data_IF_720312880360
#
_entry.id   IF_720312880360
#
_cell.length_a   1.000
_cell.length_b   1.000
_cell.length_c   1.000
_cell.angle_alpha   90.00
_cell.angle_beta   90.00
_cell.angle_gamma   90.00
#
_symmetry.space_group_name_H-M   'P 1'
#
loop_
_entity.id
_entity.type
_entity.pdbx_description
1 polymer ?
#
# COMPACT_ATOMS: atom_id res chain seq x y z
N UNK A 1 -1.24 1.66 -3.37
CA UNK A 1 -2.23 2.66 -3.55
C UNK A 1 -2.66 2.50 -5.04
N UNK A 2 -4.36 2.02 -4.88
CA UNK A 2 -4.83 1.87 -6.32
C UNK A 2 -5.63 3.71 -7.32
N UNK A 3 -5.42 4.46 -6.13
CA UNK A 3 -5.67 5.97 -6.55
C UNK A 3 -4.28 6.66 -6.82
N UNK A 4 -3.27 5.89 -7.38
CA UNK A 4 -1.49 6.63 -7.18
C UNK A 4 -1.93 6.97 -8.77
N UNK A 5 -1.00 7.58 -9.17
CA UNK A 5 -0.84 7.90 -10.49
C UNK A 5 -0.13 6.76 -11.54
N UNK A 6 1.15 5.78 -10.45
CA UNK A 6 1.41 4.80 -11.31
C UNK A 6 0.08 3.72 -11.24
N UNK A 7 -0.61 3.58 -10.73
CA UNK A 7 -1.96 2.85 -10.55
C UNK A 7 -2.86 2.79 -12.53
N UNK A 8 -2.84 4.10 -12.50
CA UNK A 8 -3.55 4.68 -13.38
C UNK A 8 -2.52 4.69 -14.59
N UNK A 9 -1.59 4.83 -14.88
CA UNK A 9 -0.37 4.86 -16.03
C UNK A 9 -0.01 3.83 -16.12
N UNK A 10 -0.42 2.50 -15.44
CA UNK A 10 -0.20 1.26 -15.70
C UNK A 10 -1.32 0.47 -16.50
N UNK A 11 -2.56 1.01 -15.93
CA UNK A 11 -3.37 0.23 -16.87
C UNK A 11 -4.52 -0.53 -15.74
N UNK A 12 -4.21 -0.44 -14.70
CA UNK A 12 -4.33 -1.75 -13.73
C UNK A 12 -5.83 -2.23 -13.41
N UNK A 13 -6.38 -0.90 -13.67
CA UNK A 13 -7.54 -0.81 -13.25
C UNK A 13 -8.69 -1.23 -13.81
N UNK A 14 -8.61 -2.05 -15.57
CA UNK A 14 -8.92 -2.29 -16.32
C UNK A 14 -8.08 -4.35 -16.69
N UNK A 15 -7.36 -4.17 -15.92
CA UNK A 15 -6.88 -5.64 -15.59
C UNK A 15 -7.41 -6.55 -14.69
N UNK A 16 -7.87 -7.52 -14.92
CA UNK A 16 -8.44 -8.63 -14.14
C UNK A 16 -6.69 -9.88 -13.74
N UNK A 17 -6.12 -9.28 -12.99
CA UNK A 17 -5.16 -9.38 -12.11
C UNK A 17 -5.61 -10.76 -10.99
N UNK A 18 -4.93 -11.74 -10.62
CA UNK A 18 -4.47 -12.33 -9.48
C UNK A 18 -3.59 -11.27 -8.16
N UNK A 19 -3.69 -12.59 -6.93
CA UNK A 19 -2.95 -11.68 -6.06
C UNK A 19 -1.62 -11.94 -6.55
N UNK A 20 -1.06 -13.41 -6.71
CA UNK A 20 0.30 -13.08 -7.02
C UNK A 20 0.77 -12.39 -8.16
N UNK A 21 0.16 -11.90 -8.86
CA UNK A 21 0.43 -10.91 -10.60
C UNK A 21 0.59 -9.55 -9.61
N UNK A 22 -0.26 -9.10 -8.67
CA UNK A 22 -0.07 -7.93 -7.71
C UNK A 22 1.15 -7.68 -7.35
N UNK A 23 1.45 -8.96 -6.58
CA UNK A 23 2.63 -8.76 -5.80
C UNK A 23 3.80 -8.29 -6.47
N UNK A 24 3.81 -9.21 -7.54
CA UNK A 24 4.87 -8.98 -8.74
C UNK A 24 4.90 -7.65 -9.14
N UNK A 25 3.72 -6.98 -9.33
CA UNK A 25 3.59 -5.28 -9.78
C UNK A 25 4.04 -4.76 -8.56
N UNK A 26 3.80 -4.84 -7.32
CA UNK A 26 4.18 -4.28 -6.10
C UNK A 26 5.56 -4.27 -6.21
N UNK A 27 6.59 -5.36 -6.58
CA UNK A 27 7.54 -5.49 -6.32
C UNK A 27 8.25 -4.74 -7.46
N UNK A 28 7.93 -5.12 -8.36
CA UNK A 28 8.52 -4.11 -9.67
C UNK A 28 8.34 -2.54 -9.31
N UNK A 29 7.03 -2.29 -8.90
CA UNK A 29 6.75 -0.63 -8.77
C UNK A 29 6.63 -0.37 -7.32
N UNK A 30 7.76 -0.31 -6.59
CA UNK A 30 7.64 -0.17 -5.24
C UNK A 30 7.38 1.08 -4.36
N UNK A 31 7.28 1.96 -5.62
CA UNK A 31 6.50 3.10 -4.64
C UNK A 31 4.61 3.45 -4.43
N UNK A 32 4.45 2.37 -5.16
CA UNK A 32 2.98 1.72 -5.19
C UNK A 32 2.79 1.35 -3.72
N UNK A 33 3.75 1.07 -2.66
CA UNK A 33 3.25 0.52 -1.55
C UNK A 33 3.30 1.50 -0.67
N UNK A 34 1.82 1.99 0.61
CA UNK A 34 1.91 2.90 1.23
C UNK A 34 2.99 2.51 2.56
N UNK A 35 3.17 4.25 2.83
CA UNK A 35 4.60 4.25 3.72
C UNK A 35 3.92 5.11 4.64
N UNK A 36 4.42 5.18 5.74
CA UNK A 36 4.84 4.34 6.82
C UNK A 36 4.29 3.24 6.71
N UNK A 37 5.14 1.92 7.11
CA UNK A 37 4.69 0.65 7.58
C UNK A 37 5.10 0.60 8.93
N UNK A 38 4.62 0.76 9.93
CA UNK A 38 4.47 0.69 11.81
C UNK A 38 4.17 -0.62 11.89
N UNK A 39 5.11 -1.03 13.22
CA UNK A 39 4.47 -2.20 13.70
C UNK A 39 4.96 -2.15 15.08
N UNK A 40 4.22 -2.66 15.82
CA UNK A 40 3.85 -2.87 17.69
C UNK A 40 3.42 -3.84 17.84
N UNK A 41 3.86 -4.48 18.90
CA UNK A 41 3.54 -6.46 19.00
C UNK A 41 2.86 -6.97 17.51
N UNK A 42 1.76 -7.16 17.75
CA UNK A 42 0.81 -8.20 17.06
C UNK A 42 0.26 -6.99 16.00
N UNK A 43 -0.03 -5.58 16.12
CA UNK A 43 -0.43 -4.58 15.10
C UNK A 43 0.55 -4.04 14.01
N UNK A 44 -0.44 -3.51 12.96
CA UNK A 44 0.77 -3.00 12.09
C UNK A 44 -0.32 -1.93 11.56
N UNK A 45 0.23 -0.75 11.41
CA UNK A 45 0.07 0.71 10.72
C UNK A 45 0.17 1.05 9.38
N UNK A 46 -0.34 0.85 8.34
CA UNK A 46 -0.15 1.25 7.08
C UNK A 46 -0.66 2.46 6.93
N UNK A 47 0.63 3.60 6.18
CA UNK A 47 0.08 4.66 5.87
C UNK A 47 0.15 5.95 7.26
N UNK A 48 0.47 7.15 6.92
CA UNK A 48 0.36 8.00 8.01
C UNK A 48 -1.05 8.04 8.48
N UNK A 49 -1.79 8.73 9.40
CA UNK A 49 -3.21 9.17 9.64
C UNK A 49 -2.85 9.58 11.11
N UNK A 50 -3.72 10.72 11.11
CA UNK A 50 -2.59 11.14 12.32
C UNK A 50 -3.58 11.01 13.72
N UNK A 51 -4.47 10.95 13.42
CA UNK A 51 -5.50 9.82 14.83
C UNK A 51 -5.21 8.07 14.93
N UNK A 52 -4.60 7.99 14.13
CA UNK A 52 -4.89 6.28 14.18
C UNK A 52 -2.98 6.25 14.42
N UNK A 53 -2.11 6.83 13.94
CA UNK A 53 -0.97 7.17 14.46
C UNK A 53 -1.05 7.40 15.70
N UNK A 54 -1.53 7.93 16.16
CA UNK A 54 -0.99 9.05 17.52
C UNK A 54 -1.96 7.67 18.81
N UNK A 55 -2.82 7.27 18.05
CA UNK A 55 -3.67 6.23 19.26
C UNK A 55 -2.70 4.81 18.62
N UNK A 56 -1.89 4.37 17.56
CA UNK A 56 -1.25 3.59 17.61
C UNK A 56 0.17 3.39 17.86
N UNK A 57 0.58 4.64 18.41
CA UNK A 57 2.21 4.80 19.06
C UNK A 57 2.03 4.64 20.62
N UNK A 58 0.75 5.84 21.16
CA UNK A 58 0.21 5.66 22.81
C UNK A 58 0.11 3.76 22.74
#
# INVERSE_FOLDING_TARGET
>A
NKRGMKWRNLGLKDKNLSDNELFDVLLEHQTMIKRPVVIKDEAILVGYDEEAFEAFVE
#
